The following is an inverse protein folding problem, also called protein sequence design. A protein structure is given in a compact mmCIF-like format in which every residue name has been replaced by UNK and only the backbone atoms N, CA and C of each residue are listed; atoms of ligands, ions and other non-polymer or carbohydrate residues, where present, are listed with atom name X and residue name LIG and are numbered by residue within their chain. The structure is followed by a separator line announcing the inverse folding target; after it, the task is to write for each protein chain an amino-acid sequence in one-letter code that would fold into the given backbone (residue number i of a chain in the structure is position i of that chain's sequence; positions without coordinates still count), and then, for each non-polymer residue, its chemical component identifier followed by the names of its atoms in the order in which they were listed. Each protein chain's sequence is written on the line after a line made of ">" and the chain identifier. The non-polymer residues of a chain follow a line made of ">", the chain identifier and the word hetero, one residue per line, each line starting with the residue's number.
data_IF_732020298534
#
_entry.id   IF_732020298534
#
_cell.length_a   1.000
_cell.length_b   1.000
_cell.length_c   1.000
_cell.angle_alpha   90.00
_cell.angle_beta   90.00
_cell.angle_gamma   90.00
#
_symmetry.space_group_name_H-M   'P 1'
#
loop_
_entity.id
_entity.type
_entity.pdbx_description
1 polymer ?
#
# COMPACT_ATOMS: atom_id res chain seq x y z
N UNK A 1 68.54 -32.41 -35.48
CA UNK A 1 67.60 -31.24 -35.03
C UNK A 1 66.49 -31.57 -35.96
N UNK A 2 64.89 -31.84 -34.67
CA UNK A 2 63.93 -31.92 -35.56
C UNK A 2 63.13 -31.10 -34.72
N UNK A 3 62.36 -30.04 -34.52
CA UNK A 3 61.82 -29.39 -33.95
C UNK A 3 60.05 -29.78 -34.83
N UNK A 4 59.13 -30.35 -33.47
CA UNK A 4 58.02 -30.84 -33.53
C UNK A 4 56.71 -29.62 -33.07
N UNK A 5 56.28 -29.13 -33.36
CA UNK A 5 55.52 -28.20 -33.25
C UNK A 5 53.98 -28.60 -32.74
N UNK A 6 53.83 -28.63 -31.67
CA UNK A 6 52.65 -29.01 -31.47
C UNK A 6 51.35 -28.06 -31.30
N UNK A 7 50.61 -27.95 -32.22
CA UNK A 7 49.67 -26.85 -32.47
C UNK A 7 48.54 -26.96 -31.15
N UNK A 8 48.42 -26.08 -30.39
CA UNK A 8 47.78 -26.15 -29.28
C UNK A 8 45.98 -25.68 -29.40
N UNK A 9 45.29 -26.39 -29.69
CA UNK A 9 43.78 -25.72 -30.31
C UNK A 9 43.95 -25.03 -28.96
N UNK A 10 43.71 -24.42 -28.58
CA UNK A 10 42.93 -23.33 -27.50
C UNK A 10 41.23 -22.98 -27.81
N UNK A 11 40.32 -23.75 -27.67
CA UNK A 11 38.85 -23.71 -27.72
C UNK A 11 39.02 -22.22 -26.54
N UNK A 12 38.46 -21.35 -27.71
CA UNK A 12 37.91 -20.01 -27.04
C UNK A 12 36.20 -20.25 -26.88
N UNK A 13 36.26 -20.86 -25.75
CA UNK A 13 34.21 -20.55 -25.02
C UNK A 13 34.04 -19.06 -25.45
N UNK A 14 33.72 -18.84 -26.42
CA UNK A 14 32.60 -17.48 -26.15
C UNK A 14 31.91 -17.65 -25.12
N UNK A 15 31.94 -17.15 -23.54
CA UNK A 15 30.93 -16.94 -22.92
C UNK A 15 29.41 -16.34 -24.10
N UNK A 16 28.17 -16.65 -23.91
CA UNK A 16 27.00 -16.17 -24.17
C UNK A 16 27.20 -14.21 -22.73
N UNK A 17 27.66 -13.74 -23.18
CA UNK A 17 27.16 -12.12 -22.60
C UNK A 17 25.50 -12.08 -23.08
N UNK A 18 24.49 -12.76 -22.09
CA UNK A 18 23.44 -12.41 -22.44
C UNK A 18 23.47 -10.19 -22.48
N UNK A 19 22.86 -10.18 -23.80
CA UNK A 19 22.15 -8.83 -23.51
C UNK A 19 21.13 -8.67 -22.59
N UNK A 20 21.72 -7.90 -21.26
CA UNK A 20 21.07 -7.35 -20.09
C UNK A 20 19.65 -6.42 -20.97
N UNK A 21 18.47 -6.48 -20.87
CA UNK A 21 17.91 -5.53 -21.28
C UNK A 21 18.23 -3.94 -21.11
N UNK A 22 18.04 -3.58 -21.94
CA UNK A 22 18.23 -1.95 -21.93
C UNK A 22 17.40 -0.78 -21.73
N UNK A 23 17.33 -0.74 -20.53
CA UNK A 23 16.64 0.33 -19.23
C UNK A 23 16.57 1.52 -19.86
N UNK A 24 17.25 1.95 -20.78
CA UNK A 24 17.85 3.38 -21.09
C UNK A 24 18.22 4.43 -20.52
N UNK A 25 18.12 5.91 -20.90
CA UNK A 25 18.72 6.89 -19.93
C UNK A 25 17.63 7.29 -19.16
N UNK A 26 17.86 7.39 -17.63
CA UNK A 26 17.10 8.27 -16.90
C UNK A 26 16.91 9.53 -17.07
N UNK A 27 15.38 9.62 -16.59
CA UNK A 27 14.79 10.89 -16.45
C UNK A 27 14.44 10.99 -14.51
N UNK A 28 15.73 11.49 -13.94
CA UNK A 28 15.41 11.78 -12.63
C UNK A 28 14.09 12.75 -11.75
N UNK A 29 13.77 13.50 -12.61
CA UNK A 29 12.27 14.20 -12.59
C UNK A 29 11.13 13.08 -12.57
N UNK A 30 11.28 12.47 -14.03
CA UNK A 30 10.22 11.57 -13.74
C UNK A 30 10.19 10.30 -12.52
N UNK A 31 11.55 9.68 -12.31
CA UNK A 31 11.71 8.88 -11.78
C UNK A 31 11.67 9.22 -10.16
N UNK A 32 11.53 10.79 -9.94
CA UNK A 32 11.62 11.27 -7.98
C UNK A 32 9.97 11.92 -8.00
N UNK A 33 8.84 11.71 -9.30
CA UNK A 33 7.46 12.08 -9.04
C UNK A 33 6.65 11.77 -7.33
N UNK A 34 6.47 12.03 -6.62
CA UNK A 34 5.82 11.28 -5.48
C UNK A 34 4.50 11.04 -5.41
N UNK A 35 4.24 10.11 -5.54
CA UNK A 35 2.55 9.56 -5.51
C UNK A 35 2.40 9.14 -3.49
N UNK A 36 0.95 9.26 -3.64
CA UNK A 36 0.57 9.09 -2.21
C UNK A 36 -0.50 8.19 -2.31
N UNK A 37 -0.20 7.58 -1.23
CA UNK A 37 -1.66 6.38 -0.88
C UNK A 37 -2.94 7.53 -0.57
N UNK A 38 -3.57 6.67 0.07
CA UNK A 38 -5.25 6.88 0.94
C UNK A 38 -4.54 7.59 1.98
N UNK A 39 -3.65 7.16 2.73
CA UNK A 39 -3.64 7.87 4.02
C UNK A 39 -2.04 8.88 3.62
N UNK A 40 -2.09 9.31 2.45
CA UNK A 40 -1.19 10.64 2.58
C UNK A 40 0.17 10.09 2.37
N UNK A 41 0.56 8.74 2.71
CA UNK A 41 2.04 8.38 2.83
C UNK A 41 2.56 8.19 1.29
N UNK A 42 4.08 9.60 0.94
CA UNK A 42 4.49 9.47 -0.28
C UNK A 42 4.88 8.19 -0.49
N UNK A 43 5.20 7.84 -1.89
CA UNK A 43 6.48 6.86 -2.61
C UNK A 43 6.88 7.08 -4.02
N UNK A 44 7.96 7.41 -4.44
CA UNK A 44 7.62 7.45 -5.73
C UNK A 44 7.09 6.32 -7.04
N UNK A 45 6.53 7.04 -7.93
CA UNK A 45 6.00 6.55 -8.83
C UNK A 45 6.50 4.59 -9.16
N UNK A 46 7.74 4.36 -9.75
CA UNK A 46 8.16 2.85 -9.56
C UNK A 46 8.39 2.33 -8.31
N UNK A 47 8.30 3.19 -7.27
CA UNK A 47 8.34 2.49 -6.06
C UNK A 47 7.09 1.82 -5.62
N UNK A 48 5.62 2.87 -6.06
CA UNK A 48 4.17 2.44 -5.53
C UNK A 48 3.62 1.66 -6.32
N UNK A 49 4.39 1.54 -7.70
CA UNK A 49 4.33 -0.02 -8.61
C UNK A 49 4.58 -0.85 -7.72
N UNK A 50 5.61 -0.96 -7.38
CA UNK A 50 6.64 -2.42 -6.72
C UNK A 50 5.69 -2.56 -5.39
N UNK A 51 5.19 -1.53 -4.85
CA UNK A 51 5.05 -1.71 -3.50
C UNK A 51 2.93 -2.10 -3.46
N UNK A 52 2.88 -1.73 -5.05
CA UNK A 52 1.19 -2.36 -5.02
C UNK A 52 1.04 -3.47 -6.06
N UNK A 53 1.92 -4.25 -6.57
CA UNK A 53 1.91 -5.06 -7.54
C UNK A 53 2.92 -6.43 -7.23
N UNK A 54 4.05 -6.43 -6.29
CA UNK A 54 4.98 -7.12 -6.36
C UNK A 54 5.59 -7.31 -5.28
N UNK A 55 4.97 -6.11 -3.84
CA UNK A 55 5.60 -6.05 -2.78
C UNK A 55 4.58 -6.31 -1.29
N UNK A 56 5.04 -5.51 -0.27
CA UNK A 56 3.99 -5.19 0.50
C UNK A 56 3.29 -6.35 1.00
N UNK A 57 3.67 -7.52 1.47
CA UNK A 57 2.76 -8.70 1.93
C UNK A 57 3.00 -9.66 0.66
N UNK A 58 3.22 -9.91 -0.38
CA UNK A 58 3.00 -10.46 -1.67
C UNK A 58 4.14 -11.09 -2.19
N UNK A 59 4.44 -11.29 -3.35
CA UNK A 59 4.89 -12.37 -3.60
C UNK A 59 6.84 -11.92 -3.46
N UNK A 60 7.22 -10.80 -3.32
CA UNK A 60 8.50 -10.64 -2.92
C UNK A 60 8.64 -9.96 -1.53
N UNK A 61 8.13 -10.64 -0.65
CA UNK A 61 7.86 -10.27 0.52
C UNK A 61 8.72 -11.32 1.51
N UNK A 62 9.73 -11.12 2.89
CA UNK A 62 9.98 -12.13 3.21
C UNK A 62 9.01 -13.23 3.97
N UNK A 63 8.06 -12.34 4.28
CA UNK A 63 7.46 -13.18 5.13
C UNK A 63 5.96 -13.71 3.93
N UNK A 64 6.03 -13.20 2.70
CA UNK A 64 4.88 -14.02 1.52
C UNK A 64 5.06 -15.93 1.76
N UNK A 65 4.20 -16.66 2.02
CA UNK A 65 4.02 -17.91 1.93
C UNK A 65 3.01 -18.11 1.00
N UNK A 66 2.56 -19.53 0.62
CA UNK A 66 1.50 -20.35 0.04
C UNK A 66 1.27 -19.37 -0.86
N UNK A 67 0.00 -18.93 -1.06
CA UNK A 67 -1.41 -18.14 -1.95
C UNK A 67 -0.68 -16.59 -2.35
N UNK A 68 0.26 -15.95 -1.17
CA UNK A 68 1.12 -14.88 -1.26
C UNK A 68 2.61 -14.61 -1.62
N UNK A 69 2.67 -15.78 -2.31
CA UNK A 69 4.49 -16.36 -2.59
C UNK A 69 4.52 -17.53 -3.93
N UNK A 70 3.77 -16.43 -4.82
CA UNK A 70 3.55 -17.15 -6.47
C UNK A 70 4.32 -16.90 -7.62
N UNK A 71 5.25 -17.59 -8.10
CA UNK A 71 6.09 -17.10 -9.14
C UNK A 71 7.84 -16.46 -8.57
N UNK A 72 7.69 -16.16 -7.55
CA UNK A 72 8.68 -15.19 -6.65
C UNK A 72 9.62 -16.32 -6.33
N UNK A 73 11.17 -16.40 -7.00
CA UNK A 73 11.95 -17.52 -6.19
C UNK A 73 12.28 -17.33 -4.70
N UNK A 74 12.59 -18.30 -4.04
CA UNK A 74 13.10 -18.07 -2.45
C UNK A 74 14.50 -17.37 -2.23
N UNK A 75 14.40 -16.28 -1.02
CA UNK A 75 15.14 -15.57 -1.18
C UNK A 75 15.05 -14.24 -2.06
N UNK A 76 14.95 -13.92 -3.56
CA UNK A 76 14.05 -12.85 -3.71
C UNK A 76 13.17 -11.79 -2.80
N UNK A 77 13.41 -10.92 -2.22
CA UNK A 77 12.50 -10.50 -1.51
C UNK A 77 12.99 -8.68 -1.52
N UNK A 78 12.07 -8.30 -1.95
CA UNK A 78 12.54 -6.54 -2.40
C UNK A 78 10.91 -5.87 -1.79
N UNK A 79 11.16 -5.82 -0.12
CA UNK A 79 10.15 -4.56 0.15
C UNK A 79 10.52 -3.05 -0.32
N UNK A 80 9.33 -2.43 -1.23
CA UNK A 80 9.84 -1.20 -1.40
C UNK A 80 9.35 -0.24 -0.26
N UNK A 81 8.66 -0.28 1.18
CA UNK A 81 8.14 0.51 1.78
C UNK A 81 8.91 1.45 2.37
N UNK A 82 8.92 2.62 2.36
CA UNK A 82 9.59 3.71 3.30
C UNK A 82 8.88 3.23 4.90
N UNK A 83 9.89 4.03 5.38
CA UNK A 83 9.47 4.28 6.89
C UNK A 83 8.43 4.84 7.26
N UNK A 84 7.57 4.85 7.79
CA UNK A 84 5.86 5.19 7.53
C UNK A 84 5.83 5.79 9.55
N UNK A 85 6.94 5.72 10.04
CA UNK A 85 7.36 6.14 11.03
C UNK A 85 7.92 7.22 11.34
N UNK A 86 8.82 7.87 12.25
CA UNK A 86 9.56 9.07 12.68
C UNK A 86 10.87 8.90 12.38
N UNK A 87 11.46 9.74 11.44
CA UNK A 87 13.07 9.53 10.70
C UNK A 87 14.37 9.05 11.65
N UNK A 88 14.89 7.84 10.93
CA UNK A 88 15.97 7.22 11.65
C UNK A 88 16.76 7.05 10.34
N UNK A 89 18.14 6.88 10.74
CA UNK A 89 19.03 6.14 9.14
C UNK A 89 19.22 4.28 9.70
N UNK A 90 18.88 4.20 10.83
CA UNK A 90 19.00 2.50 11.11
C UNK A 90 17.92 2.04 11.97
N UNK A 91 16.49 2.52 11.41
CA UNK A 91 15.27 1.69 12.16
C UNK A 91 15.75 0.22 10.95
N UNK A 92 14.96 -0.24 11.50
CA UNK A 92 14.58 -2.29 10.28
C UNK A 92 13.90 -1.81 9.32
N UNK A 93 12.83 -1.16 9.35
CA UNK A 93 12.23 -0.71 7.87
C UNK A 93 13.25 0.30 6.79
N UNK A 94 14.31 0.94 7.35
CA UNK A 94 15.23 1.83 6.80
C UNK A 94 16.32 0.76 6.05
N UNK A 95 16.59 -0.52 6.98
CA UNK A 95 17.85 -1.51 6.51
C UNK A 95 16.76 -2.50 5.66
N UNK A 96 15.44 -2.65 5.16
CA UNK A 96 14.61 -3.50 4.74
C UNK A 96 14.84 -3.00 3.69
N UNK A 97 14.40 -1.62 3.67
CA UNK A 97 14.70 -0.72 2.02
C UNK A 97 15.64 -0.65 1.44
N UNK A 98 17.04 -0.65 2.26
CA UNK A 98 18.14 -0.54 1.90
C UNK A 98 18.65 -2.27 0.85
N UNK A 99 18.12 -2.79 1.65
CA UNK A 99 18.08 -4.54 0.60
C UNK A 99 17.26 -4.13 -0.29
N UNK A 100 15.86 -4.08 -0.65
CA UNK A 100 15.01 -4.05 -1.62
C UNK A 100 15.90 -3.53 -2.57
N UNK A 101 16.18 -2.10 -2.43
CA UNK A 101 16.84 -1.32 -3.11
C UNK A 101 18.00 -1.86 -3.72
N UNK A 102 19.32 -2.45 -2.97
CA UNK A 102 20.23 -3.35 -3.53
C UNK A 102 19.79 -4.13 -4.49
N UNK A 103 18.46 -5.19 -4.01
CA UNK A 103 18.46 -6.69 -4.37
C UNK A 103 17.27 -6.05 -6.20
N UNK A 104 17.00 -5.03 -6.21
CA UNK A 104 16.00 -4.14 -7.61
C UNK A 104 17.53 -3.56 -8.37
N UNK A 105 18.07 -2.80 -7.89
CA UNK A 105 19.45 -2.27 -8.18
C UNK A 105 20.09 -4.05 -9.51
N UNK A 106 20.22 -4.96 -8.77
CA UNK A 106 21.40 -5.74 -8.61
C UNK A 106 20.26 -6.39 -10.23
N UNK A 107 18.89 -6.64 -9.89
CA UNK A 107 18.49 -7.33 -10.93
C UNK A 107 17.50 -6.61 -11.60
N UNK A 108 17.21 -5.43 -11.77
CA UNK A 108 17.02 -4.48 -12.24
C UNK A 108 16.85 -4.86 -14.38
N UNK A 109 17.14 -5.24 -15.06
CA UNK A 109 17.35 -5.73 -16.38
C UNK A 109 16.32 -6.95 -16.36
N UNK A 110 16.33 -7.82 -15.72
CA UNK A 110 15.45 -9.02 -15.54
C UNK A 110 14.14 -8.73 -14.83
N UNK A 111 14.27 -7.77 -14.23
CA UNK A 111 12.92 -7.73 -13.06
C UNK A 111 12.07 -6.50 -14.09
N UNK A 112 12.60 -5.50 -15.11
CA UNK A 112 11.86 -5.37 -16.24
C UNK A 112 11.50 -6.41 -17.10
N UNK A 113 12.31 -7.06 -17.73
CA UNK A 113 11.94 -7.82 -19.16
C UNK A 113 10.97 -9.09 -18.28
N UNK A 114 10.86 -9.69 -17.17
CA UNK A 114 9.73 -10.08 -17.01
C UNK A 114 8.53 -9.64 -16.86
N UNK A 115 8.30 -8.35 -16.49
CA UNK A 115 6.96 -7.34 -16.33
C UNK A 115 6.72 -7.16 -17.73
N UNK A 116 7.60 -6.61 -18.62
CA UNK A 116 7.63 -6.27 -20.30
C UNK A 116 7.04 -6.96 -21.26
N UNK A 117 7.46 -8.83 -20.92
CA UNK A 117 6.96 -9.83 -21.79
C UNK A 117 5.66 -10.39 -20.82
N UNK A 118 5.12 -9.88 -19.64
CA UNK A 118 4.02 -10.53 -19.22
C UNK A 118 3.99 -11.53 -18.06
N UNK A 119 5.21 -12.14 -18.22
CA UNK A 119 5.41 -13.15 -17.24
C UNK A 119 5.48 -13.04 -15.99
N UNK A 120 5.77 -11.73 -15.16
CA UNK A 120 5.26 -11.29 -13.74
C UNK A 120 4.60 -9.98 -14.18
N UNK A 121 3.39 -9.39 -12.91
CA UNK A 121 3.05 -10.36 -12.01
C UNK A 121 2.55 -12.22 -12.62
N UNK A 122 2.77 -13.47 -12.30
CA UNK A 122 2.54 -14.52 -12.94
C UNK A 122 1.33 -15.19 -13.11
N UNK A 123 0.38 -15.44 -14.14
CA UNK A 123 -1.02 -16.12 -14.39
C UNK A 123 -1.94 -14.88 -13.73
N UNK A 124 -3.15 -15.69 -13.53
CA UNK A 124 -4.42 -15.61 -12.57
C UNK A 124 -4.21 -14.87 -11.57
N UNK A 125 -3.06 -15.89 -10.88
CA UNK A 125 -2.57 -14.54 -9.23
C UNK A 125 -2.31 -13.49 -9.79
N UNK A 126 -1.30 -13.72 -10.65
CA UNK A 126 -0.86 -11.84 -10.68
C UNK A 126 -2.01 -11.00 -11.36
N UNK A 127 -2.62 -11.90 -12.03
CA UNK A 127 -3.91 -10.53 -12.76
C UNK A 127 -4.88 -10.12 -11.74
N UNK A 128 -5.32 -11.48 -10.24
CA UNK A 128 -6.01 -11.16 -9.50
C UNK A 128 -5.22 -9.77 -8.27
N UNK A 129 -3.74 -10.03 -8.66
CA UNK A 129 -3.22 -8.91 -7.29
C UNK A 129 -3.42 -7.24 -7.51
N UNK A 130 -2.95 -7.68 -9.16
CA UNK A 130 -3.01 -6.41 -10.14
C UNK A 130 -4.32 -5.71 -9.97
N UNK A 131 -5.28 -6.68 -10.26
CA UNK A 131 -7.03 -6.11 -10.01
C UNK A 131 -6.99 -5.42 -8.85
N UNK A 132 -6.70 -6.05 -8.15
CA UNK A 132 -6.72 -6.09 -6.77
C UNK A 132 -6.11 -4.47 -5.86
N UNK A 133 -4.93 -4.37 -6.53
CA UNK A 133 -4.08 -3.74 -6.33
C UNK A 133 -4.89 -2.21 -6.89
N UNK A 134 -5.51 -2.06 -8.01
CA UNK A 134 -5.63 -1.16 -8.61
C UNK A 134 -7.68 -0.60 -8.31
N UNK A 135 -8.10 -1.48 -7.60
CA UNK A 135 -9.50 -1.43 -6.77
C UNK A 135 -9.77 -0.18 -5.97
N UNK A 136 -9.76 0.89 -6.65
CA UNK A 136 -9.49 2.19 -6.44
C UNK A 136 -8.24 2.24 -6.13
N UNK A 137 -7.88 3.92 -6.53
CA UNK A 137 -6.51 4.49 -6.63
C UNK A 137 -5.63 4.10 -5.54
N UNK A 138 -4.71 3.05 -5.22
CA UNK A 138 -3.82 2.76 -3.98
C UNK A 138 -3.20 3.86 -3.64
N UNK A 139 -2.81 4.64 -5.13
CA UNK A 139 -1.45 5.45 -5.27
C UNK A 139 -1.86 6.66 -6.90
N UNK A 140 -1.70 8.38 -5.73
CA UNK A 140 -2.18 9.45 -6.68
C UNK A 140 -1.37 10.53 -6.39
N UNK A 141 -0.90 11.05 -7.48
CA UNK A 141 -0.44 11.88 -7.64
C UNK A 141 -1.01 13.52 -7.13
N UNK A 142 -0.05 14.89 -7.15
CA UNK A 142 -0.51 15.75 -6.18
C UNK A 142 -1.84 16.32 -7.34
N UNK A 143 -2.18 15.98 -8.39
CA UNK A 143 -3.37 16.47 -8.83
C UNK A 143 -4.69 15.09 -8.54
N UNK A 144 -4.22 14.60 -7.87
CA UNK A 144 -5.19 13.32 -7.49
C UNK A 144 -5.15 12.54 -8.78
N UNK A 145 -4.21 11.96 -9.89
CA UNK A 145 -4.65 11.66 -11.11
C UNK A 145 -4.10 10.13 -10.48
N UNK A 146 -4.66 9.06 -10.89
CA UNK A 146 -4.17 7.88 -10.48
C UNK A 146 -3.02 6.98 -11.15
N UNK A 147 -2.15 6.08 -10.04
CA UNK A 147 -1.19 5.60 -10.45
C UNK A 147 -1.27 4.65 -11.98
N UNK A 148 -0.47 4.58 -12.70
CA UNK A 148 -0.73 4.27 -13.91
C UNK A 148 -0.71 2.81 -13.53
N UNK A 149 -1.55 1.89 -14.19
CA UNK A 149 -1.30 0.42 -14.15
C UNK A 149 -0.07 -0.04 -14.44
N UNK A 150 0.31 -1.16 -14.20
CA UNK A 150 1.87 -1.82 -14.21
C UNK A 150 1.72 -2.60 -15.79
N UNK A 151 0.59 -3.03 -16.35
CA UNK A 151 0.15 -3.78 -17.86
C UNK A 151 0.21 -2.52 -18.57
N UNK A 152 -0.39 -1.20 -18.30
CA UNK A 152 0.25 -0.19 -19.26
C UNK A 152 1.01 0.28 -19.46
N UNK A 153 1.11 0.69 -20.85
CA UNK A 153 2.46 1.52 -21.69
C UNK A 153 2.92 2.54 -20.54
N UNK A 154 1.93 3.71 -19.99
CA UNK A 154 2.76 4.49 -19.03
C UNK A 154 3.25 3.66 -17.66
N UNK A 155 2.66 3.15 -17.01
CA UNK A 155 2.96 2.17 -15.66
C UNK A 155 4.40 1.29 -16.20
N UNK A 156 4.63 0.89 -17.12
CA UNK A 156 5.68 0.01 -17.87
C UNK A 156 6.71 1.10 -18.48
N UNK A 157 6.30 2.47 -18.88
CA UNK A 157 7.83 2.86 -19.35
C UNK A 157 7.91 3.72 -17.82
N UNK A 158 7.16 3.67 -16.74
CA UNK A 158 7.37 4.24 -15.41
C UNK A 158 8.13 3.74 -14.55
N UNK A 159 7.98 2.38 -14.58
CA UNK A 159 8.91 1.18 -14.16
C UNK A 159 10.40 1.54 -14.79
N UNK A 160 10.27 1.41 -16.15
CA UNK A 160 11.54 1.40 -16.79
C UNK A 160 12.19 2.33 -16.39
N UNK A 161 11.88 3.49 -16.60
CA UNK A 161 12.37 4.85 -16.26
C UNK A 161 13.17 4.83 -14.44
N UNK A 162 12.32 4.27 -13.80
CA UNK A 162 12.41 4.02 -12.06
C UNK A 162 13.82 3.40 -11.80
N UNK A 163 13.55 2.00 -13.00
CA UNK A 163 14.74 1.67 -12.59
C UNK A 163 16.03 1.54 -13.37
N UNK A 164 15.86 2.29 -14.08
CA UNK A 164 17.22 3.08 -14.68
C UNK A 164 18.05 4.03 -14.38
N UNK A 165 16.70 4.96 -13.22
CA UNK A 165 17.26 5.75 -12.39
C UNK A 165 18.30 4.99 -10.98
N UNK A 166 18.26 4.07 -10.99
CA UNK A 166 18.69 3.35 -9.94
C UNK A 166 17.60 2.49 -8.52
N UNK A 167 16.66 2.90 -9.14
CA UNK A 167 15.30 2.81 -8.09
C UNK A 167 14.96 3.97 -6.92
N UNK A 168 15.38 4.72 -7.26
CA UNK A 168 15.39 6.04 -6.23
C UNK A 168 14.27 5.42 -5.21
N UNK A 169 14.17 5.38 -3.93
CA UNK A 169 12.87 5.40 -3.04
C UNK A 169 12.53 6.99 -1.68
N UNK A 170 11.48 6.96 -1.41
CA UNK A 170 10.97 7.60 -0.34
C UNK A 170 11.80 6.94 0.83
N UNK A 171 12.19 7.20 1.51
CA UNK A 171 12.56 6.70 2.97
C UNK A 171 12.12 6.41 4.02
N UNK A 172 11.41 7.85 4.33
CA UNK A 172 10.82 8.34 5.47
C UNK A 172 9.94 9.31 5.08
N UNK A 173 9.10 10.12 6.14
CA UNK A 173 8.37 11.45 5.84
C UNK A 173 9.42 11.96 6.28
N UNK A 174 8.82 13.42 5.69
CA UNK A 174 9.43 14.83 5.97
C UNK A 174 9.49 15.29 7.11
N UNK A 175 9.66 16.40 7.24
CA UNK A 175 9.34 17.29 9.14
C UNK A 175 7.99 17.55 8.77
N UNK A 176 7.19 17.65 9.57
CA UNK A 176 5.89 18.18 9.82
C UNK A 176 5.78 19.92 9.18
N UNK A 177 4.65 19.61 8.44
CA UNK A 177 4.42 21.45 8.01
C UNK A 177 5.04 21.42 6.68
N UNK A 178 6.11 21.01 6.10
CA UNK A 178 6.69 21.14 4.66
C UNK A 178 4.99 20.72 3.60
N UNK A 179 5.27 21.25 2.82
CA UNK A 179 4.06 21.44 1.67
C UNK A 179 4.47 20.45 1.04
N UNK A 180 3.43 19.57 0.66
CA UNK A 180 3.00 18.15 0.32
C UNK A 180 3.47 18.31 -1.38
N UNK A 181 4.75 17.26 -1.93
CA UNK A 181 5.36 17.12 -2.70
C UNK A 181 6.84 17.88 -2.78
N UNK A 182 7.28 18.12 -1.10
CA UNK A 182 8.47 18.34 -0.84
C UNK A 182 9.00 17.21 -0.43
N UNK A 183 10.53 17.23 -1.17
CA UNK A 183 11.29 15.44 -0.76
C UNK A 183 12.70 16.50 -0.89
N UNK A 184 13.61 16.23 0.17
CA UNK A 184 14.92 16.77 0.88
C UNK A 184 15.38 14.65 0.72
N UNK A 185 16.88 15.48 0.30
CA UNK A 185 17.55 14.18 0.77
C UNK A 185 17.45 14.26 2.27
N UNK A 186 17.49 12.33 2.00
CA UNK A 186 17.41 11.60 3.50
C UNK A 186 18.61 11.15 3.92
N UNK A 187 18.95 10.69 4.82
CA UNK A 187 20.33 9.89 5.84
C UNK A 187 20.41 8.81 5.20
N UNK A 188 20.51 7.99 4.62
CA UNK A 188 20.81 6.43 4.17
C UNK A 188 20.71 5.70 2.75
N UNK A 189 18.98 5.96 2.37
CA UNK A 189 18.64 5.01 1.39
C UNK A 189 18.11 5.94 -0.26
N UNK A 190 17.47 6.82 0.73
CA UNK A 190 16.37 7.61 0.12
C UNK A 190 15.75 8.96 0.58
N UNK A 191 14.92 9.61 -0.30
CA UNK A 191 14.48 10.87 0.19
C UNK A 191 12.87 11.08 1.36
N UNK A 192 13.32 12.12 2.25
CA UNK A 192 12.17 12.20 2.96
C UNK A 192 11.26 13.37 2.52
N UNK A 193 9.81 12.64 2.30
CA UNK A 193 8.94 13.30 1.51
C UNK A 193 7.61 13.36 2.52
N UNK A 194 7.29 15.02 2.07
CA UNK A 194 6.44 15.74 2.84
C UNK A 194 4.91 14.59 3.02
N UNK A 195 4.20 14.10 3.68
CA UNK A 195 3.22 13.48 3.62
C UNK A 195 1.87 14.81 3.03
N UNK A 196 1.16 13.81 2.20
CA UNK A 196 -0.34 14.60 1.75
C UNK A 196 -1.00 14.73 3.12
N UNK A 197 -1.92 15.99 3.55
CA UNK A 197 -2.69 15.95 4.25
C UNK A 197 -3.89 15.36 3.44
N UNK A 198 -4.63 14.22 4.13
CA UNK A 198 -5.74 13.26 3.55
C UNK A 198 -7.19 14.46 4.11
N UNK A 199 -7.69 14.89 2.97
CA UNK A 199 -9.06 15.82 3.31
C UNK A 199 -10.15 14.72 3.10
N UNK A 200 -10.79 14.59 4.82
CA UNK A 200 -11.54 13.83 4.70
C UNK A 200 -13.38 15.02 4.76
N UNK A 201 -14.17 14.51 3.48
CA UNK A 201 -15.19 15.76 3.20
C UNK A 201 -16.55 14.70 4.28
N UNK A 202 -17.34 15.04 4.30
CA UNK A 202 -18.67 14.88 4.59
C UNK A 202 -19.65 13.97 4.28
N UNK A 203 -18.80 12.70 3.25
CA UNK A 203 -19.46 12.13 2.22
C UNK A 203 -19.12 10.66 2.20
N UNK A 204 -19.74 9.46 2.18
CA UNK A 204 -19.87 7.94 2.02
C UNK A 204 -18.52 7.85 1.29
N UNK A 205 -18.59 8.26 0.27
CA UNK A 205 -17.37 8.36 -0.73
C UNK A 205 -16.08 8.71 -0.22
N UNK A 206 -15.92 9.94 0.88
CA UNK A 206 -14.67 10.20 1.41
C UNK A 206 -14.01 9.57 2.14
N UNK A 207 -15.28 9.54 3.32
CA UNK A 207 -15.02 8.54 5.00
C UNK A 207 -14.81 7.16 4.33
N UNK A 208 -15.01 6.63 3.33
CA UNK A 208 -15.06 5.02 2.73
C UNK A 208 -13.75 5.12 2.53
N UNK A 209 -13.34 5.48 1.39
CA UNK A 209 -11.83 6.03 0.60
C UNK A 209 -10.91 6.15 1.34
N UNK A 210 -10.82 7.65 2.45
CA UNK A 210 -9.61 8.02 3.34
C UNK A 210 -9.54 7.47 5.09
N UNK A 211 -11.00 7.76 5.43
CA UNK A 211 -10.39 7.47 6.89
C UNK A 211 -10.43 5.73 7.35
N UNK A 212 -11.32 5.36 6.16
CA UNK A 212 -11.59 3.30 6.94
C UNK A 212 -10.65 3.04 6.60
N UNK A 213 -9.73 3.43 5.66
CA UNK A 213 -8.29 2.83 5.12
C UNK A 213 -7.87 2.05 6.42
N UNK A 214 -7.38 2.16 7.08
CA UNK A 214 -6.92 1.93 8.72
C UNK A 214 -7.82 0.76 8.88
N UNK A 215 -8.92 0.55 9.05
CA UNK A 215 -9.71 -0.15 9.43
C UNK A 215 -9.58 -1.52 8.53
N UNK A 216 -9.48 -1.74 7.54
CA UNK A 216 -9.95 -2.79 6.49
C UNK A 216 -8.70 -3.89 6.56
N UNK A 217 -7.92 -3.96 7.19
CA UNK A 217 -6.96 -4.84 7.73
C UNK A 217 -7.16 -5.64 8.60
N UNK A 218 -8.07 -5.32 9.26
CA UNK A 218 -9.21 -6.14 10.32
C UNK A 218 -10.22 -6.34 10.54
N UNK A 219 -11.16 -5.79 8.83
CA UNK A 219 -12.63 -5.66 8.68
C UNK A 219 -12.45 -5.65 7.54
N UNK A 220 -11.79 -6.70 6.66
CA UNK A 220 -11.94 -7.08 5.29
C UNK A 220 -12.30 -8.62 4.91
N UNK A 221 -11.82 -8.70 3.66
CA UNK A 221 -12.04 -9.94 3.40
C UNK A 221 -11.40 -11.29 3.90
N UNK A 222 -10.17 -10.98 4.29
CA UNK A 222 -8.76 -11.66 4.87
C UNK A 222 -9.24 -11.71 7.01
N UNK A 223 -10.04 -11.11 7.02
CA UNK A 223 -10.06 -10.86 8.66
C UNK A 223 -11.75 -9.94 8.79
N UNK A 224 -12.72 -10.41 9.52
CA UNK A 224 -14.12 -9.48 9.74
C UNK A 224 -13.72 -10.00 11.52
N UNK A 225 -12.73 -9.13 11.76
CA UNK A 225 -13.13 -8.82 13.48
C UNK A 225 -14.15 -8.37 13.70
N UNK A 226 -14.75 -8.94 14.99
CA UNK A 226 -16.02 -8.41 15.27
C UNK A 226 -17.10 -8.50 14.20
N UNK A 227 -17.14 -9.67 13.31
CA UNK A 227 -18.19 -9.75 12.20
C UNK A 227 -18.28 -8.92 11.54
N UNK A 228 -17.10 -7.76 11.06
CA UNK A 228 -17.75 -6.71 10.19
C UNK A 228 -16.80 -6.83 9.19
N UNK A 229 -17.03 -6.79 7.84
CA UNK A 229 -16.29 -6.73 6.70
C UNK A 229 -16.70 -5.54 6.04
N UNK A 230 -15.69 -4.37 6.01
CA UNK A 230 -15.77 -3.11 4.66
C UNK A 230 -15.37 -3.37 3.51
N UNK A 231 -15.03 -4.79 2.88
CA UNK A 231 -14.53 -4.93 1.74
C UNK A 231 -15.15 -5.09 0.80
N UNK A 232 -15.61 -6.50 0.61
CA UNK A 232 -16.54 -7.23 -0.20
C UNK A 232 -17.59 -6.52 -0.59
N UNK A 233 -17.63 -6.62 -1.88
CA UNK A 233 -18.83 -5.13 -2.59
C UNK A 233 -17.92 -3.70 -2.47
N UNK A 234 -17.00 -3.48 -2.24
CA UNK A 234 -16.79 -2.40 -1.28
C UNK A 234 -17.57 -1.02 -0.92
N UNK A 235 -17.23 0.03 -1.84
CA UNK A 235 -18.06 0.98 -0.78
C UNK A 235 -19.41 1.25 -0.40
N UNK A 236 -19.85 0.47 -1.60
CA UNK A 236 -21.58 0.10 -1.43
C UNK A 236 -22.00 -1.07 0.03
N UNK A 237 -21.20 -1.94 -0.67
CA UNK A 237 -21.01 -3.32 0.13
C UNK A 237 -20.92 -2.94 1.56
N UNK A 238 -19.75 -2.18 1.86
CA UNK A 238 -19.37 -1.53 3.41
C UNK A 238 -20.86 -0.82 3.62
N UNK A 239 -21.41 -0.23 2.91
CA UNK A 239 -22.57 1.18 3.50
C UNK A 239 -23.89 -0.01 4.10
N UNK A 240 -24.10 -0.56 3.03
CA UNK A 240 -25.34 -2.25 3.21
C UNK A 240 -25.46 -2.50 4.28
N UNK A 241 -23.34 -2.86 5.17
CA UNK A 241 -23.14 -3.43 6.26
C UNK A 241 -23.07 -2.64 7.18
N UNK A 242 -23.18 -1.33 7.46
CA UNK A 242 -22.92 -0.25 8.40
C UNK A 242 -23.87 0.71 8.63
N UNK A 243 -24.87 0.77 7.78
CA UNK A 243 -25.88 1.89 8.20
C UNK A 243 -27.09 0.91 8.66
N UNK A 244 -27.90 2.00 9.88
CA UNK A 244 -28.33 1.12 10.56
C UNK A 244 -28.47 -0.33 10.67
N UNK A 245 -27.71 -0.82 10.58
CA UNK A 245 -27.34 -2.34 11.21
C UNK A 245 -27.03 -2.60 12.55
N UNK A 246 -27.90 -3.38 13.23
CA UNK A 246 -27.38 -3.87 14.42
C UNK A 246 -25.87 -4.35 14.65
N UNK A 247 -25.00 -3.97 15.87
CA UNK A 247 -24.14 -4.70 16.34
C UNK A 247 -23.86 -6.15 16.14
N UNK A 248 -22.94 -6.50 15.53
CA UNK A 248 -22.86 -8.35 15.64
C UNK A 248 -24.14 -9.23 14.99
N UNK A 249 -24.73 -8.13 13.83
CA UNK A 249 -25.83 -9.13 13.39
C UNK A 249 -25.61 -10.33 12.44
N UNK A 250 -24.35 -10.83 12.44
CA UNK A 250 -23.95 -11.70 11.16
C UNK A 250 -23.65 -13.14 11.87
N UNK A 251 -23.74 -12.95 13.40
CA UNK A 251 -23.67 -14.60 13.81
C UNK A 251 -22.61 -14.43 14.85
N UNK A 252 -21.86 -13.77 14.59
CA UNK A 252 -20.45 -14.47 15.51
C UNK A 252 -20.46 -14.27 17.45
N UNK A 253 -19.44 -15.37 17.48
CA UNK A 253 -19.32 -15.25 18.95
C UNK A 253 -18.61 -14.57 19.16
N UNK A 254 -19.41 -12.85 19.57
CA UNK A 254 -18.29 -12.09 20.28
C UNK A 254 -19.38 -11.33 21.31
N UNK A 255 -19.15 -11.92 22.54
CA UNK A 255 -19.82 -11.00 23.56
C UNK A 255 -19.76 -9.53 24.08
N UNK A 256 -20.83 -8.65 24.12
CA UNK A 256 -20.74 -7.80 24.67
C UNK A 256 -21.33 -6.59 23.88
N UNK A 257 -21.76 -6.90 22.21
CA UNK A 257 -22.18 -5.72 21.75
C UNK A 257 -23.50 -6.20 21.72
N UNK A 258 -24.27 -7.15 21.38
CA UNK A 258 -24.95 -7.71 20.68
C UNK A 258 -26.32 -7.60 21.97
N UNK A 259 -25.55 -7.80 23.52
CA UNK A 259 -26.90 -6.88 24.59
C UNK A 259 -26.96 -5.76 24.32
N UNK A 260 -26.08 -4.80 23.61
CA UNK A 260 -26.51 -3.74 23.69
C UNK A 260 -27.63 -3.27 23.21
N UNK A 261 -27.75 -3.63 22.36
CA UNK A 261 -29.00 -3.29 21.11
C UNK A 261 -28.69 -2.05 20.37
N UNK A 262 -27.14 -1.45 20.30
CA UNK A 262 -26.90 -0.45 19.30
C UNK A 262 -26.41 -1.36 18.30
N UNK A 263 -26.57 0.20 17.46
CA UNK A 263 -26.36 -0.03 16.13
C UNK A 263 -25.07 0.24 15.53
N UNK A 264 -24.36 -0.15 14.48
CA UNK A 264 -23.23 -0.02 14.01
C UNK A 264 -23.26 1.84 13.69
N UNK A 265 -24.27 2.38 12.67
CA UNK A 265 -24.21 3.57 12.45
C UNK A 265 -25.36 3.81 12.31
N UNK A 266 -26.42 4.59 13.51
CA UNK A 266 -27.70 5.45 13.63
C UNK A 266 -27.53 6.52 12.24
N UNK A 267 -28.46 6.49 11.54
CA UNK A 267 -28.45 7.79 10.34
C UNK A 267 -29.37 9.12 11.60
N UNK A 268 -28.77 10.04 11.11
CA UNK A 268 -29.08 10.80 12.25
C UNK A 268 -28.58 10.85 13.71
N UNK A 269 -28.00 10.13 14.28
CA UNK A 269 -27.93 10.44 15.79
C UNK A 269 -26.10 9.91 15.32
N UNK A 270 -25.23 10.49 15.75
CA UNK A 270 -24.06 10.52 15.72
C UNK A 270 -23.29 10.06 17.31
N UNK A 271 -24.14 10.31 18.16
CA UNK A 271 -23.75 9.76 19.58
C UNK A 271 -24.39 8.50 19.76
N UNK A 272 -25.40 7.99 19.27
CA UNK A 272 -26.21 7.03 19.66
C UNK A 272 -25.58 5.56 18.38
N UNK A 273 -24.59 6.10 17.57
CA UNK A 273 -23.69 5.39 16.90
C UNK A 273 -22.48 4.65 17.62
N UNK A 274 -22.41 3.28 17.35
CA UNK A 274 -21.86 2.54 17.75
C UNK A 274 -19.55 2.87 16.93
N UNK A 275 -19.99 3.26 15.80
CA UNK A 275 -18.69 3.70 15.21
C UNK A 275 -18.11 5.18 15.71
N UNK A 276 -19.11 6.00 16.32
CA UNK A 276 -18.48 7.30 16.70
C UNK A 276 -17.65 7.20 18.60
N UNK A 277 -18.80 6.14 19.24
CA UNK A 277 -18.09 5.45 20.62
C UNK A 277 -16.57 5.19 20.21
N UNK A 278 -16.39 4.29 19.06
CA UNK A 278 -15.08 3.16 18.98
C UNK A 278 -14.40 4.02 18.27
N UNK A 279 -14.79 5.19 17.79
CA UNK A 279 -13.74 6.32 17.23
C UNK A 279 -12.88 6.89 18.57
N UNK A 280 -13.97 7.59 19.32
CA UNK A 280 -13.21 8.17 20.32
C UNK A 280 -13.08 7.67 21.76
N UNK A 281 -13.12 6.35 21.70
CA UNK A 281 -12.85 5.62 22.59
C UNK A 281 -14.04 6.28 23.97
N UNK A 282 -14.80 7.33 23.83
CA UNK A 282 -16.04 7.53 24.63
C UNK A 282 -17.04 6.59 25.41
N UNK A 283 -16.96 6.10 26.70
CA UNK A 283 -17.61 5.78 27.46
C UNK A 283 -18.61 6.71 28.08
N UNK A 284 -19.46 7.36 27.78
CA UNK A 284 -20.32 7.94 28.37
C UNK A 284 -21.28 6.96 29.78
N UNK A 285 -20.92 7.12 31.03
CA UNK A 285 -21.63 6.42 31.50
C UNK A 285 -21.80 4.73 32.13
N UNK A 286 -20.44 4.42 32.30
CA UNK A 286 -20.53 3.34 33.69
C UNK A 286 -21.14 1.93 32.72
N UNK A 287 -20.64 1.69 31.20
CA UNK A 287 -20.91 0.31 30.67
C UNK A 287 -19.86 0.18 29.95
N UNK A 288 -18.65 -0.77 29.56
CA UNK A 288 -17.78 -0.77 28.66
C UNK A 288 -18.15 -0.95 27.68
N UNK A 289 -17.20 -0.15 26.87
CA UNK A 289 -17.17 -0.05 25.18
C UNK A 289 -17.69 -1.38 24.93
N UNK A 290 -19.00 -1.77 24.12
CA UNK A 290 -18.37 -3.18 23.79
C UNK A 290 -17.28 -3.28 22.94
N UNK A 291 -16.21 -3.82 23.40
CA UNK A 291 -14.73 -4.11 22.83
C UNK A 291 -13.97 -2.66 23.01
N UNK A 292 -12.74 -2.81 22.56
CA UNK A 292 -11.88 -1.69 22.39
C UNK A 292 -12.00 -0.40 21.80
N UNK A 293 -11.01 0.37 21.79
CA UNK A 293 -11.09 1.94 20.88
C UNK A 293 -10.63 1.51 19.39
N UNK A 294 -11.07 1.84 18.31
CA UNK A 294 -10.36 1.80 17.35
C UNK A 294 -9.94 2.87 16.31
N UNK A 295 -9.56 3.00 15.24
CA UNK A 295 -8.49 2.04 15.01
C UNK A 295 -7.44 1.63 15.93
N UNK A 296 -7.11 0.03 15.52
CA UNK A 296 -6.18 -0.46 16.37
C UNK A 296 -4.84 0.23 15.97
N UNK A 297 -3.77 0.56 16.86
CA UNK A 297 -2.79 1.57 16.18
C UNK A 297 -2.60 3.27 16.06
N UNK A 298 -2.66 3.88 15.27
CA UNK A 298 -2.78 5.24 14.79
C UNK A 298 -4.32 5.49 14.93
N UNK A 299 -4.46 6.33 16.22
CA UNK A 299 -6.30 7.05 15.70
C UNK A 299 -6.59 7.91 14.72
N UNK A 300 -7.98 8.21 14.54
CA UNK A 300 -8.15 9.05 13.82
C UNK A 300 -7.94 9.97 14.30
N UNK A 301 -7.64 11.18 13.76
CA UNK A 301 -7.60 12.48 14.05
C UNK A 301 -9.38 13.32 14.52
N UNK A 302 -9.53 13.86 15.81
CA UNK A 302 -10.66 14.62 16.03
C UNK A 302 -11.07 15.05 15.01
N UNK A 303 -10.60 16.22 13.92
CA UNK A 303 -11.27 16.58 12.95
C UNK A 303 -11.42 15.54 12.14
N UNK A 304 -11.21 14.76 11.15
CA UNK A 304 -11.72 13.55 10.39
C UNK A 304 -12.95 12.90 11.45
N UNK A 305 -12.98 12.50 12.85
CA UNK A 305 -14.16 12.27 13.65
C UNK A 305 -15.35 13.22 13.71
N UNK A 306 -15.09 14.73 13.40
CA UNK A 306 -15.81 15.32 13.11
C UNK A 306 -16.64 15.61 11.94
N UNK A 307 -15.97 14.93 10.95
CA UNK A 307 -16.59 14.91 9.66
C UNK A 307 -17.49 13.84 9.35
N UNK A 308 -16.72 12.64 10.22
CA UNK A 308 -17.67 11.06 10.04
C UNK A 308 -18.82 11.44 11.10
N UNK A 309 -18.79 12.41 12.19
CA UNK A 309 -20.34 12.65 12.76
C UNK A 309 -21.54 13.78 11.91
N UNK A 310 -20.90 14.41 11.53
CA UNK A 310 -21.46 15.89 10.40
C UNK A 310 -22.32 14.75 9.45
N UNK A 311 -21.21 14.02 8.82
CA UNK A 311 -22.44 13.13 7.53
C UNK A 311 -23.19 12.13 8.33
N UNK A 312 -22.99 11.40 9.74
CA UNK A 312 -23.99 10.63 10.35
C UNK A 312 -25.10 11.84 10.80
N UNK A 313 -24.60 12.76 11.14
CA UNK A 313 -25.99 13.83 11.98
C UNK A 313 -26.99 13.94 10.85
N UNK A 314 -26.15 14.45 9.42
CA UNK A 314 -26.95 14.84 7.80
C UNK A 314 -27.60 13.50 7.62
N UNK A 315 -27.87 12.71 8.62
CA UNK A 315 -28.69 11.25 7.91
C UNK A 315 -27.62 10.06 7.09
N UNK A 316 -26.50 9.78 7.02
CA UNK A 316 -25.27 9.09 6.76
C UNK A 316 -25.65 8.61 5.05
N UNK A 317 -26.18 9.32 4.52
CA UNK A 317 -25.86 9.64 3.37
C UNK A 317 -25.20 8.60 2.20
N UNK A 318 -25.20 7.45 1.42
CA UNK A 318 -24.36 7.11 0.48
C UNK A 318 -24.44 7.89 -0.73
N UNK A 319 -23.31 8.94 -0.90
CA UNK A 319 -22.79 10.15 -1.52
C UNK A 319 -21.61 9.82 -1.84
#
# INVERSE_FOLDING_TARGET
>A
MRASFVLCLGVISVGAVGCATDLGTCDDNLARTPYYNALGYPAYGGQALVEVSCANGQCHTKSADGAQRVGAPAGLNFDMIGSRAEPGPDTEAVQLLKRGQDILYEWRSEAFETVDDGSMPPGAIGESIVAGAYSGAKFSDALDNPLPKLDSSAGNEMLKNWLACGAPVVEALGDSGQPFGTCVGGDSVGDRCAKKEVQVDASWASIYNSAFVSCFACHGAAGTMGDLDMMTGGKDGAYERMVGIAAMATGGSGGDCSASGSQRIVAGDADASLLIQKLEGTVVGGGAVCGDRMPIGTPLTQAQIDVIRDWIDAGAENN
#
